data_IF_502730542213
#
_entry.id   IF_502730542213
#
_cell.length_a   1.000
_cell.length_b   1.000
_cell.length_c   1.000
_cell.angle_alpha   90.00
_cell.angle_beta   90.00
_cell.angle_gamma   90.00
#
_symmetry.space_group_name_H-M   'P 1'
#
loop_
_entity.id
_entity.type
_entity.pdbx_description
1 polymer ?
#
# COMPACT_ATOMS: atom_id res chain seq x y z
N UNK A 1 -36.17 4.65 -20.79
CA UNK A 1 -35.26 3.45 -20.68
C UNK A 1 -34.02 3.64 -20.90
N UNK A 2 -33.20 3.11 -19.82
CA UNK A 2 -31.39 2.56 -20.60
C UNK A 2 -30.65 4.32 -19.86
N UNK A 3 -30.44 4.33 -18.75
CA UNK A 3 -29.35 3.98 -18.07
C UNK A 3 -27.74 4.57 -18.68
N UNK A 4 -27.00 5.24 -17.93
CA UNK A 4 -25.13 5.22 -18.20
C UNK A 4 -24.61 6.00 -17.17
N UNK A 5 -24.56 5.26 -15.62
CA UNK A 5 -22.88 5.89 -15.26
C UNK A 5 -22.35 7.02 -14.69
N UNK A 6 -22.93 7.62 -13.72
CA UNK A 6 -22.41 8.65 -13.13
C UNK A 6 -21.13 8.24 -12.52
N UNK A 7 -19.95 8.20 -13.40
CA UNK A 7 -18.55 8.13 -13.23
C UNK A 7 -17.85 9.02 -12.52
N UNK A 8 -18.02 9.06 -11.10
CA UNK A 8 -17.11 10.00 -9.92
C UNK A 8 -15.89 9.77 -10.46
N UNK A 9 -15.33 10.54 -10.59
CA UNK A 9 -13.94 10.89 -10.87
C UNK A 9 -12.98 10.55 -10.05
N UNK A 10 -12.42 8.99 -10.36
CA UNK A 10 -11.53 8.72 -10.07
C UNK A 10 -10.12 10.19 -10.02
N UNK A 11 -9.51 10.07 -9.13
CA UNK A 11 -7.85 11.22 -9.54
C UNK A 11 -7.20 10.90 -10.45
N UNK A 12 -6.69 11.44 -11.11
CA UNK A 12 -5.71 10.65 -11.92
C UNK A 12 -4.47 10.17 -11.09
N UNK A 13 -4.56 8.89 -11.01
CA UNK A 13 -3.05 8.40 -11.47
C UNK A 13 -1.79 8.68 -12.06
N UNK A 14 -1.45 9.66 -11.57
CA UNK A 14 0.03 10.69 -12.03
C UNK A 14 1.01 9.62 -12.63
N UNK A 15 1.21 9.47 -13.80
CA UNK A 15 1.64 8.78 -14.47
C UNK A 15 3.51 9.09 -14.40
N UNK A 16 3.11 10.43 -13.79
CA UNK A 16 5.04 11.35 -14.29
C UNK A 16 5.75 11.11 -13.12
N UNK A 17 5.98 9.91 -12.31
CA UNK A 17 7.34 10.20 -11.27
C UNK A 17 7.76 9.13 -11.36
N UNK A 18 9.12 8.74 -12.73
CA UNK A 18 10.53 8.65 -12.96
C UNK A 18 11.31 8.22 -11.84
N UNK A 19 11.64 6.65 -13.03
CA UNK A 19 12.79 5.73 -12.37
C UNK A 19 13.81 7.07 -11.95
N UNK A 20 14.46 6.38 -10.74
CA UNK A 20 15.76 6.67 -10.46
C UNK A 20 16.61 6.79 -8.91
N UNK A 21 15.26 7.08 -8.40
CA UNK A 21 15.44 6.51 -6.84
C UNK A 21 14.58 5.78 -5.79
N UNK A 22 13.76 5.21 -6.51
CA UNK A 22 12.45 4.85 -6.64
C UNK A 22 11.99 3.97 -4.87
N UNK A 23 12.96 3.27 -4.67
CA UNK A 23 12.52 2.48 -3.24
C UNK A 23 12.30 2.99 -2.18
N UNK A 24 12.76 4.30 -1.69
CA UNK A 24 12.62 4.95 -0.09
C UNK A 24 11.73 6.09 -0.14
N UNK A 25 11.10 6.70 -1.43
CA UNK A 25 10.49 7.91 -1.41
C UNK A 25 8.88 7.61 -1.96
N UNK A 26 8.62 6.17 -2.06
CA UNK A 26 7.22 5.57 -2.18
C UNK A 26 6.34 4.51 -0.97
N UNK A 27 7.68 4.41 0.20
CA UNK A 27 7.10 3.42 0.71
C UNK A 27 6.02 4.52 1.95
N UNK A 28 4.70 5.28 1.92
CA UNK A 28 4.10 5.41 2.26
C UNK A 28 2.98 4.57 2.57
N UNK A 29 2.46 5.20 4.27
CA UNK A 29 1.10 4.57 4.98
C UNK A 29 0.07 4.63 3.55
N UNK A 30 -0.22 5.34 3.30
CA UNK A 30 -1.39 5.34 1.92
C UNK A 30 -1.10 5.24 1.27
N UNK A 31 -0.11 4.11 0.48
CA UNK A 31 0.04 3.09 -0.57
C UNK A 31 -0.44 1.59 -0.02
N UNK A 32 -1.17 0.97 -0.82
CA UNK A 32 -2.58 0.05 -0.67
C UNK A 32 -1.04 -0.82 -0.41
N UNK A 33 -1.46 -2.05 0.49
CA UNK A 33 -0.91 -3.19 0.89
C UNK A 33 -0.51 -4.01 -0.20
N UNK A 34 -1.40 -4.57 -1.38
CA UNK A 34 -1.08 -5.41 -2.29
C UNK A 34 0.17 -4.54 -3.25
N UNK A 35 0.16 -3.21 -3.39
CA UNK A 35 1.12 -2.24 -4.08
C UNK A 35 2.17 -2.76 -3.78
N UNK A 36 2.83 -2.76 -2.06
CA UNK A 36 3.72 -2.80 -1.41
C UNK A 36 4.11 -4.08 -1.93
N UNK A 37 3.41 -4.68 -1.89
CA UNK A 37 3.98 -6.57 -1.88
C UNK A 37 4.13 -6.86 -3.71
N UNK A 38 3.55 -5.63 -4.71
CA UNK A 38 4.06 -5.63 -6.00
C UNK A 38 5.63 -5.22 -6.40
N UNK A 39 5.36 -4.12 -5.43
CA UNK A 39 7.05 -3.23 -5.36
C UNK A 39 7.73 -4.20 -4.47
N UNK A 40 7.62 -4.28 -3.43
CA UNK A 40 8.29 -5.06 -2.65
C UNK A 40 7.99 -6.60 -2.12
N UNK A 41 8.27 -7.32 -2.57
CA UNK A 41 7.57 -9.09 -2.48
C UNK A 41 8.41 -9.40 -1.22
N UNK A 42 9.27 -9.04 -0.60
CA UNK A 42 9.86 -9.13 0.98
C UNK A 42 8.67 -8.37 1.72
N UNK A 43 8.25 -7.19 1.28
CA UNK A 43 7.23 -6.89 2.52
C UNK A 43 6.42 -8.00 2.63
N UNK A 44 5.90 -8.86 2.22
CA UNK A 44 4.98 -10.06 2.18
C UNK A 44 5.31 -10.36 3.61
N UNK A 45 6.46 -10.85 3.90
CA UNK A 45 6.88 -11.64 5.27
C UNK A 45 6.04 -10.78 6.39
N UNK A 46 6.09 -9.72 6.23
CA UNK A 46 5.88 -8.56 7.49
C UNK A 46 4.11 -8.80 7.44
N UNK A 47 3.41 -9.03 6.13
CA UNK A 47 2.06 -8.58 6.21
C UNK A 47 1.81 -9.96 6.95
N UNK A 48 2.16 -10.66 6.28
CA UNK A 48 1.86 -12.44 6.96
C UNK A 48 1.65 -12.32 8.01
N UNK A 49 3.05 -12.01 8.72
CA UNK A 49 3.82 -12.11 10.28
C UNK A 49 2.67 -11.51 10.88
N UNK A 50 2.20 -10.19 10.95
CA UNK A 50 1.23 -9.33 11.22
C UNK A 50 -0.60 -10.18 11.29
N UNK A 51 -0.65 -10.53 10.51
CA UNK A 51 -1.50 -11.41 10.07
C UNK A 51 -2.68 -9.93 8.99
N UNK A 52 -2.22 -9.32 8.78
CA UNK A 52 -2.43 -8.41 7.56
C UNK A 52 -3.01 -8.89 5.76
N UNK A 53 -4.15 -9.16 6.05
CA UNK A 53 -4.40 -9.33 4.32
C UNK A 53 -4.39 -8.68 3.54
N UNK A 54 -3.71 -9.40 2.45
CA UNK A 54 -3.19 -8.49 1.05
C UNK A 54 -4.52 -8.42 0.24
N UNK A 55 -5.10 -9.68 0.28
CA UNK A 55 -6.88 -9.37 -0.33
C UNK A 55 -7.60 -8.46 -0.79
N UNK A 56 -7.39 -8.00 -2.12
CA UNK A 56 -8.22 -7.24 -2.82
C UNK A 56 -9.37 -5.92 -2.17
N UNK A 57 -8.81 -4.98 -1.45
CA UNK A 57 -9.07 -4.17 -1.14
C UNK A 57 -8.75 -2.63 -1.32
N UNK A 58 -7.51 -3.16 -2.06
CA UNK A 58 -6.75 -1.33 -2.31
C UNK A 58 -7.11 -0.46 -1.37
N UNK A 59 -7.14 -1.25 -0.04
CA UNK A 59 -6.82 -0.34 1.45
C UNK A 59 -5.43 -0.15 1.61
N UNK A 60 -5.49 1.00 1.84
CA UNK A 60 -3.95 1.77 2.06
C UNK A 60 -3.34 0.95 3.98
N UNK A 61 -2.27 0.96 3.94
CA UNK A 61 -1.57 0.40 5.25
C UNK A 61 -1.91 0.55 6.23
N UNK A 62 -2.33 2.30 5.94
CA UNK A 62 -2.76 2.90 7.14
C UNK A 62 -3.98 2.16 7.93
N UNK A 63 -5.01 2.33 7.39
CA UNK A 63 -6.55 1.90 7.13
C UNK A 63 -6.53 0.71 7.63
N UNK A 64 -5.77 -0.56 7.09
CA UNK A 64 -5.70 -2.20 7.49
C UNK A 64 -4.89 -2.27 9.19
N UNK A 65 -3.90 -1.04 9.29
CA UNK A 65 -3.59 -0.99 10.75
C UNK A 65 -4.04 -1.21 11.93
N UNK A 66 -4.82 1.03 11.57
CA UNK A 66 -6.00 1.24 12.26
C UNK A 66 -7.25 0.22 12.42
N UNK A 67 -7.92 -0.97 11.41
CA UNK A 67 -8.65 -1.82 11.75
C UNK A 67 -7.81 -2.94 12.50
N UNK A 68 -6.72 -3.15 12.51
CA UNK A 68 -6.78 -3.96 13.38
C UNK A 68 -6.09 -3.89 15.16
N UNK A 69 -5.80 -2.55 15.11
CA UNK A 69 -5.63 -2.18 16.09
C UNK A 69 -4.09 -1.65 16.14
N UNK A 70 -3.34 -2.32 15.04
CA UNK A 70 -1.86 -1.83 15.36
C UNK A 70 -1.36 -0.51 14.68
N UNK A 71 0.07 -0.30 14.91
CA UNK A 71 0.31 1.23 14.90
C UNK A 71 0.84 1.16 13.58
N UNK A 72 0.30 2.08 12.62
CA UNK A 72 1.06 1.79 11.33
C UNK A 72 2.53 2.42 11.82
N UNK A 73 3.19 2.75 12.20
CA UNK A 73 4.26 3.76 12.00
C UNK A 73 5.48 2.63 12.61
N UNK A 74 4.54 1.88 13.19
CA UNK A 74 5.24 0.50 14.23
C UNK A 74 5.62 -0.38 12.83
N UNK A 75 4.83 -0.67 12.36
CA UNK A 75 4.55 -1.52 10.75
C UNK A 75 5.75 -1.04 9.71
N UNK A 76 5.53 0.04 9.37
CA UNK A 76 6.13 0.78 8.67
C UNK A 76 7.74 0.99 8.56
N UNK A 77 7.87 0.74 9.83
CA UNK A 77 9.57 0.66 10.64
C UNK A 77 9.84 -0.58 9.94
N UNK A 78 9.25 -1.28 10.49
CA UNK A 78 9.63 -3.09 10.53
C UNK A 78 9.46 -3.34 8.85
N UNK A 79 8.96 -2.81 8.01
CA UNK A 79 8.91 -2.84 6.38
C UNK A 79 10.01 -2.35 5.44
N UNK A 80 10.49 -1.09 6.24
CA UNK A 80 11.60 -0.12 6.09
C UNK A 80 12.32 -1.11 6.38
N UNK A 81 12.86 -1.78 7.29
CA UNK A 81 13.94 -2.56 7.71
C UNK A 81 14.37 -3.87 6.52
N UNK A 82 13.17 -4.44 6.21
CA UNK A 82 13.21 -5.43 5.30
C UNK A 82 13.56 -5.18 3.55
N UNK A 83 13.26 -3.83 3.37
CA UNK A 83 13.42 -3.59 2.67
C UNK A 83 14.96 -2.81 2.39
N UNK A 84 15.64 -2.16 3.47
CA UNK A 84 16.81 -1.05 3.53
C UNK A 84 17.59 -2.97 3.81
N UNK A 85 17.67 -4.12 3.46
CA UNK A 85 18.73 -4.93 4.10
C UNK A 85 19.02 -5.79 3.02
#
# INVERSE_FOLDING_TARGET
MTDSDSRVGKPPADPAQALSNKAVLNCHLHTSVPDWVIDHPESMAVFKELGIATSCEGKSLEYVCRQQALDPQNVLDRLLRVISN
#
